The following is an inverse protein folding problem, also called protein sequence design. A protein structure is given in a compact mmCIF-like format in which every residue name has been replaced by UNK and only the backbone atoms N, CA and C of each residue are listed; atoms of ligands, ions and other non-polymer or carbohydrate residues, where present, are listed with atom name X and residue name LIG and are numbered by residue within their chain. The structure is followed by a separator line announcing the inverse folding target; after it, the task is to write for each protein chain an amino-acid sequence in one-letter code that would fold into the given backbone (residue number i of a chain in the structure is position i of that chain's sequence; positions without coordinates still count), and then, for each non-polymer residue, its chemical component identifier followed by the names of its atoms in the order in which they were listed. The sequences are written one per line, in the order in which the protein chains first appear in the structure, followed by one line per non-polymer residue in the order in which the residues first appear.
data_IF_756284180913
#
_entry.id   IF_756284180913
#
_cell.length_a   1.000
_cell.length_b   1.000
_cell.length_c   1.000
_cell.angle_alpha   90.00
_cell.angle_beta   90.00
_cell.angle_gamma   90.00
#
_symmetry.space_group_name_H-M   'P 1'
#
loop_
_entity.id
_entity.type
_entity.pdbx_description
1 polymer ?
#
# COMPACT_ATOMS: atom_id res chain seq x y z
N UNK A 1 -18.13 13.13 -12.06
CA UNK A 1 -19.18 12.62 -11.85
C UNK A 1 -19.81 12.08 -13.76
N UNK A 2 -19.87 11.25 -13.75
CA UNK A 2 -20.41 10.28 -15.32
C UNK A 2 -21.90 11.35 -15.79
N UNK A 3 -21.65 11.39 -17.09
CA UNK A 3 -22.51 12.11 -17.98
C UNK A 3 -24.30 11.60 -17.37
N UNK A 4 -24.45 10.72 -16.62
CA UNK A 4 -25.73 9.84 -16.28
C UNK A 4 -26.00 10.23 -14.72
N UNK A 5 -25.14 11.02 -14.28
CA UNK A 5 -24.70 11.09 -12.62
C UNK A 5 -24.95 9.60 -12.09
N UNK A 6 -24.46 8.62 -12.64
CA UNK A 6 -24.38 7.40 -11.66
C UNK A 6 -22.77 7.34 -11.36
N UNK A 7 -22.14 7.52 -10.14
CA UNK A 7 -20.54 7.25 -9.73
C UNK A 7 -20.27 6.15 -10.23
N UNK A 8 -19.00 5.70 -10.45
CA UNK A 8 -18.45 4.55 -10.27
C UNK A 8 -17.79 3.99 -9.09
N UNK A 9 -17.70 3.09 -8.28
CA UNK A 9 -17.11 2.86 -7.28
C UNK A 9 -15.95 2.09 -8.00
N UNK A 10 -14.83 2.98 -7.63
CA UNK A 10 -13.81 2.07 -8.10
C UNK A 10 -11.94 1.86 -6.88
N UNK A 11 -13.19 0.96 -5.74
CA UNK A 11 -12.11 0.72 -4.76
C UNK A 11 -12.94 -0.87 -4.63
N UNK A 12 -12.18 -1.60 -4.30
CA UNK A 12 -12.61 -3.02 -4.44
C UNK A 12 -12.56 -3.20 -2.91
N UNK A 13 -13.11 -3.88 -2.58
CA UNK A 13 -13.79 -4.64 -0.90
C UNK A 13 -14.98 -4.95 -0.83
N UNK A 14 -15.84 -5.24 0.30
CA UNK A 14 -16.64 -5.88 0.77
C UNK A 14 -17.59 -5.23 1.23
N UNK A 15 -18.95 -5.91 1.58
CA UNK A 15 -20.01 -5.20 1.87
C UNK A 15 -19.94 -5.23 3.30
N UNK A 16 -19.56 -6.21 3.61
CA UNK A 16 -19.75 -6.31 5.27
C UNK A 16 -18.54 -6.48 5.84
N UNK A 17 -18.54 -6.13 7.55
CA UNK A 17 -17.13 -6.44 8.44
C UNK A 17 -17.03 -7.56 8.37
N UNK A 18 -18.35 -8.61 8.39
CA UNK A 18 -17.95 -10.04 8.58
C UNK A 18 -16.80 -10.54 7.58
N UNK A 19 -17.23 -9.92 6.03
CA UNK A 19 -16.15 -10.46 4.75
C UNK A 19 -14.95 -10.13 4.63
N UNK A 20 -14.60 -8.91 5.63
CA UNK A 20 -13.38 -8.52 5.70
C UNK A 20 -12.75 -9.60 6.53
N UNK A 21 -13.16 -9.55 7.77
CA UNK A 21 -12.93 -10.18 8.91
C UNK A 21 -12.44 -12.02 8.11
N UNK A 22 -13.75 -12.89 7.52
CA UNK A 22 -13.07 -13.56 6.92
C UNK A 22 -12.34 -13.53 5.52
N UNK A 23 -11.75 -12.53 5.36
CA UNK A 23 -10.38 -12.39 4.54
C UNK A 23 -9.33 -12.92 4.51
N UNK A 24 -9.29 -12.41 6.23
CA UNK A 24 -8.30 -12.81 6.71
C UNK A 24 -7.55 -14.36 6.96
N UNK A 25 -8.83 -14.94 7.22
CA UNK A 25 -9.00 -16.85 7.06
C UNK A 25 -8.45 -17.26 6.02
N UNK A 26 -8.27 -16.47 4.83
CA UNK A 26 -7.99 -17.33 3.45
C UNK A 26 -6.37 -17.40 3.50
N UNK A 27 -6.02 -18.33 3.18
CA UNK A 27 -4.27 -18.90 2.48
C UNK A 27 -3.40 -17.46 1.97
N UNK A 28 -4.42 -16.63 1.27
CA UNK A 28 -3.70 -14.85 0.72
C UNK A 28 -4.77 -14.12 1.25
N UNK A 29 -5.17 -13.59 1.78
CA UNK A 29 -5.73 -12.40 2.64
C UNK A 29 -5.21 -11.35 1.15
N UNK A 30 -6.78 -10.82 0.88
CA UNK A 30 -6.19 -9.75 -0.05
C UNK A 30 -5.99 -8.00 0.49
N UNK A 31 -6.05 -8.19 2.14
CA UNK A 31 -5.78 -6.76 2.83
C UNK A 31 -6.94 -5.60 2.09
N UNK A 32 -7.91 -5.84 1.39
CA UNK A 32 -8.42 -4.44 1.07
C UNK A 32 -8.25 -3.43 1.65
N UNK A 33 -8.14 -1.93 1.61
CA UNK A 33 -8.22 -1.01 1.86
C UNK A 33 -6.95 -1.11 3.10
N UNK A 34 -6.80 -2.14 4.25
CA UNK A 34 -5.96 -1.94 4.76
C UNK A 34 -4.75 -1.01 5.42
N UNK A 35 -4.85 -0.33 6.58
CA UNK A 35 -3.66 0.14 7.03
C UNK A 35 -2.40 -1.28 7.00
N UNK A 36 -1.24 -1.18 6.23
CA UNK A 36 -0.38 -2.15 6.38
C UNK A 36 0.85 -1.43 7.62
N UNK A 37 0.89 -2.48 8.72
CA UNK A 37 2.21 -1.59 9.35
C UNK A 37 2.31 -2.74 10.55
N UNK A 38 3.56 -3.52 11.74
CA UNK A 38 4.69 -1.69 11.53
C UNK A 38 5.33 -2.28 10.37
N UNK A 39 5.63 -2.78 9.65
CA UNK A 39 6.05 -3.63 8.37
C UNK A 39 5.54 -3.42 7.28
N UNK A 40 5.27 -2.78 6.51
CA UNK A 40 4.51 -2.95 5.10
C UNK A 40 5.80 -3.89 4.12
N UNK A 41 5.22 -5.19 2.95
CA UNK A 41 6.27 -5.46 2.70
C UNK A 41 6.58 -7.11 3.60
N UNK A 42 8.41 -7.66 2.85
CA UNK A 42 8.75 -8.58 3.39
C UNK A 42 9.73 -7.84 4.32
N UNK A 43 10.18 -8.46 5.47
CA UNK A 43 11.44 -8.45 6.43
C UNK A 43 11.75 -10.07 5.83
N UNK A 44 13.25 -10.53 5.58
CA UNK A 44 13.75 -11.55 5.37
C UNK A 44 14.07 -12.20 6.71
N UNK A 45 13.90 -13.69 7.12
CA UNK A 45 14.50 -14.28 8.17
C UNK A 45 13.16 -14.09 9.08
N UNK A 46 12.36 -13.10 9.15
CA UNK A 46 11.57 -12.31 10.13
C UNK A 46 12.83 -11.70 11.68
N UNK A 47 14.08 -11.71 11.23
CA UNK A 47 14.85 -10.59 11.69
C UNK A 47 15.91 -9.46 11.07
N UNK A 48 16.06 -8.64 11.83
CA UNK A 48 17.04 -7.64 12.00
C UNK A 48 18.18 -6.88 12.64
N UNK A 49 18.99 -6.56 12.46
CA UNK A 49 19.92 -5.94 13.46
C UNK A 49 19.39 -4.18 13.46
N UNK A 50 19.59 -3.94 15.14
CA UNK A 50 18.98 -2.80 15.42
C UNK A 50 20.13 -2.35 16.40
N UNK A 51 21.03 -1.55 16.71
CA UNK A 51 21.85 -1.04 17.64
C UNK A 51 22.62 -2.13 17.88
N UNK A 52 23.22 -2.92 17.41
CA UNK A 52 23.77 -3.75 17.48
C UNK A 52 23.54 -5.20 18.34
N UNK A 53 22.47 -5.23 18.14
CA UNK A 53 21.17 -6.23 18.61
C UNK A 53 20.60 -6.97 17.04
N UNK A 54 20.18 -8.08 17.35
CA UNK A 54 19.69 -8.77 16.65
C UNK A 54 18.24 -8.78 16.68
N UNK A 55 16.76 -8.59 16.34
CA UNK A 55 15.49 -8.27 16.38
C UNK A 55 15.01 -9.73 15.65
N UNK A 56 14.52 -10.44 16.44
CA UNK A 56 13.60 -11.74 16.01
C UNK A 56 11.85 -11.22 15.72
N UNK A 57 11.28 -11.37 14.76
CA UNK A 57 10.19 -11.38 14.43
C UNK A 57 9.41 -12.42 14.57
N UNK A 58 7.97 -12.17 14.43
CA UNK A 58 7.39 -13.55 14.28
C UNK A 58 6.60 -14.00 13.01
N UNK A 59 7.48 -15.19 12.67
CA UNK A 59 7.28 -15.19 10.74
C UNK A 59 5.52 -15.57 10.10
N UNK A 60 5.13 -15.00 9.34
CA UNK A 60 3.72 -15.16 8.82
C UNK A 60 3.61 -15.34 7.70
N UNK A 61 4.91 -15.84 6.83
CA UNK A 61 5.19 -15.92 5.63
C UNK A 61 5.71 -16.59 5.04
N UNK A 62 6.10 -18.28 5.15
CA UNK A 62 7.45 -19.08 5.42
C UNK A 62 8.22 -18.36 6.71
N UNK A 63 9.20 -18.67 6.16
CA UNK A 63 10.46 -17.78 7.28
C UNK A 63 10.48 -16.56 7.32
N UNK A 64 9.58 -15.84 6.48
CA UNK A 64 9.89 -14.36 6.68
C UNK A 64 8.48 -13.57 7.32
N UNK A 65 8.67 -12.83 7.45
CA UNK A 65 7.67 -11.48 8.09
C UNK A 65 7.22 -10.73 6.62
N UNK A 66 5.53 -10.82 6.96
CA UNK A 66 5.00 -10.18 5.83
C UNK A 66 3.56 -8.91 6.35
N UNK A 67 3.84 -8.00 5.95
CA UNK A 67 2.99 -6.98 6.17
C UNK A 67 2.66 -6.82 8.20
N UNK A 68 3.84 -6.89 8.52
CA UNK A 68 3.43 -6.27 10.04
C UNK A 68 3.32 -7.96 11.03
N UNK A 69 3.26 -9.05 10.41
CA UNK A 69 3.01 -10.13 11.28
C UNK A 69 1.61 -10.96 11.24
N UNK A 70 1.12 -11.72 11.88
CA UNK A 70 0.16 -12.16 11.90
C UNK A 70 -1.31 -11.93 12.53
N UNK A 71 -0.59 -10.60 13.09
CA UNK A 71 -1.52 -10.04 13.83
C UNK A 71 -1.11 -8.33 14.15
N UNK A 72 -0.75 -8.14 12.18
CA UNK A 72 -0.81 -6.59 11.88
C UNK A 72 -1.57 -5.72 12.26
N UNK A 73 -1.35 -4.11 11.46
CA UNK A 73 -1.87 -3.18 11.88
C UNK A 73 -3.38 -3.34 10.83
N UNK A 74 -3.50 -4.18 10.34
CA UNK A 74 -4.91 -4.86 9.31
C UNK A 74 -5.64 -4.98 10.22
N UNK A 75 -5.48 -5.57 11.13
CA UNK A 75 -6.38 -6.71 11.86
C UNK A 75 -6.79 -6.20 13.73
N UNK A 76 -6.57 -4.49 13.59
CA UNK A 76 -6.12 -3.63 15.28
C UNK A 76 -7.81 -3.07 14.94
N UNK A 77 -8.15 -2.74 16.01
CA UNK A 77 -9.18 -1.67 16.61
C UNK A 77 -9.00 -0.24 16.56
N UNK A 78 -9.04 0.31 15.78
CA UNK A 78 -8.64 1.47 15.62
C UNK A 78 -9.59 2.61 15.99
N UNK A 79 -8.93 3.72 16.83
CA UNK A 79 -9.82 4.33 17.98
C UNK A 79 -10.01 5.69 16.55
N UNK A 80 -11.47 5.87 16.60
CA UNK A 80 -11.61 7.03 16.24
C UNK A 80 -11.02 8.57 17.11
N UNK A 81 -10.21 9.11 16.86
CA UNK A 81 -9.92 10.92 17.45
C UNK A 81 -10.32 11.97 16.88
N UNK A 82 -10.63 11.91 15.55
CA UNK A 82 -11.48 13.26 15.36
C UNK A 82 -12.29 12.87 13.92
N UNK A 83 -13.15 13.75 14.00
CA UNK A 83 -14.17 13.78 12.46
C UNK A 83 -14.56 14.80 12.06
N UNK A 84 -14.02 15.34 11.05
CA UNK A 84 -13.93 16.25 10.36
C UNK A 84 -14.93 16.68 9.24
N UNK A 85 -16.49 17.11 8.83
CA UNK A 85 -17.26 17.63 8.00
C UNK A 85 -16.90 18.73 7.84
N UNK A 86 -17.56 18.67 6.24
CA UNK A 86 -17.87 19.60 5.51
C UNK A 86 -16.31 19.87 4.41
N UNK A 87 -16.43 20.68 3.80
CA UNK A 87 -15.28 21.28 3.35
C UNK A 87 -13.66 20.49 3.40
N UNK A 88 -13.77 19.88 2.80
CA UNK A 88 -12.02 18.21 3.25
C UNK A 88 -12.29 17.74 4.32
N UNK A 89 -13.52 16.85 4.03
CA UNK A 89 -14.15 16.13 5.21
C UNK A 89 -12.64 14.96 5.29
N UNK A 90 -12.53 14.61 6.89
CA UNK A 90 -11.86 14.09 7.10
C UNK A 90 -11.86 13.00 8.29
N UNK A 91 -11.69 11.91 8.45
CA UNK A 91 -11.16 11.01 10.00
C UNK A 91 -10.05 10.57 10.07
N UNK A 92 -9.38 11.32 11.47
CA UNK A 92 -8.39 10.85 12.43
C UNK A 92 -8.51 9.23 13.07
N UNK A 93 -7.66 8.70 12.73
CA UNK A 93 -7.81 7.51 13.40
C UNK A 93 -6.64 7.04 14.40
N UNK A 94 -6.65 6.74 15.55
CA UNK A 94 -5.29 5.91 16.07
C UNK A 94 -5.06 4.17 16.69
N UNK A 95 -4.01 4.25 16.52
CA UNK A 95 -3.54 2.75 17.39
C UNK A 95 -2.17 3.17 18.31
N UNK A 96 -1.94 2.24 19.45
CA UNK A 96 -1.41 2.08 20.16
C UNK A 96 -0.94 0.89 19.93
N UNK A 97 0.52 0.40 19.48
CA UNK A 97 1.30 -1.16 19.20
C UNK A 97 1.82 -0.77 20.16
N UNK A 98 1.79 -2.04 21.50
CA UNK A 98 2.50 -2.33 22.42
C UNK A 98 4.21 -2.44 22.04
N UNK A 99 5.05 -2.37 22.81
CA UNK A 99 6.38 -2.80 22.90
C UNK A 99 6.26 -4.44 23.05
N UNK A 100 6.91 -4.94 21.53
CA UNK A 100 6.84 -6.37 22.14
C UNK A 100 5.55 -6.98 20.92
N UNK A 101 4.61 -6.06 20.51
CA UNK A 101 3.73 -6.31 19.70
C UNK A 101 4.46 -7.43 18.44
N UNK A 102 4.13 -8.38 17.91
CA UNK A 102 4.63 -9.16 16.98
C UNK A 102 6.12 -8.80 16.65
N UNK A 103 7.28 -9.27 17.97
CA UNK A 103 8.33 -8.59 18.37
C UNK A 103 8.74 -7.61 18.39
N UNK A 104 8.14 -6.67 17.46
CA UNK A 104 8.94 -5.08 17.48
C UNK A 104 9.40 -4.39 18.66
N UNK A 105 10.49 -3.94 18.61
CA UNK A 105 10.85 -2.76 20.34
C UNK A 105 9.87 -2.11 19.91
N UNK A 106 10.10 -1.27 21.08
CA UNK A 106 8.99 -0.06 21.62
C UNK A 106 7.74 -0.12 21.67
N UNK A 107 6.89 0.68 22.66
CA UNK A 107 5.83 1.35 22.12
C UNK A 107 6.06 2.43 20.81
N UNK A 108 4.96 1.98 19.98
CA UNK A 108 4.84 3.05 19.25
C UNK A 108 2.81 3.34 18.98
N UNK A 109 2.68 4.63 19.15
CA UNK A 109 1.98 5.53 19.17
C UNK A 109 1.84 5.98 17.16
N UNK A 110 0.77 5.65 17.00
CA UNK A 110 0.34 6.10 15.53
C UNK A 110 -0.53 6.81 15.08
N UNK A 111 -1.09 7.51 14.54
CA UNK A 111 -2.28 8.50 13.93
C UNK A 111 -2.17 7.84 12.48
N UNK A 112 -3.48 7.46 12.02
CA UNK A 112 -3.83 7.64 9.99
C UNK A 112 -5.23 8.51 10.01
N UNK A 113 -4.77 9.58 9.02
CA UNK A 113 -5.89 10.64 8.51
C UNK A 113 -6.17 10.19 7.13
N UNK A 114 -7.47 10.35 7.23
CA UNK A 114 -7.89 10.23 5.86
C UNK A 114 -8.64 11.26 5.16
N UNK A 115 -8.84 12.01 4.11
CA UNK A 115 -9.04 13.00 4.06
C UNK A 115 -9.58 13.37 2.75
N UNK A 116 -10.86 13.54 2.07
CA UNK A 116 -11.56 13.62 1.16
C UNK A 116 -11.54 15.09 0.54
N UNK A 117 -10.91 15.44 0.10
CA UNK A 117 -10.67 17.20 -0.39
C UNK A 117 -11.82 17.54 -1.31
N UNK A 118 -12.07 18.82 -1.57
CA UNK A 118 -13.03 19.50 -2.53
C UNK A 118 -12.47 18.94 -4.17
N UNK A 119 -10.79 19.02 -4.28
CA UNK A 119 -10.07 18.87 -5.68
C UNK A 119 -10.06 17.41 -5.89
N UNK A 120 -11.21 16.65 -5.30
CA UNK A 120 -11.16 14.81 -5.83
C UNK A 120 -9.98 14.63 -5.74
N UNK A 121 -8.90 15.12 -4.47
CA UNK A 121 -8.11 13.75 -3.60
C UNK A 121 -8.87 13.07 -2.17
N UNK A 122 -7.83 11.99 -2.39
CA UNK A 122 -8.10 11.13 -0.94
C UNK A 122 -6.63 11.19 -0.36
N UNK A 123 -6.35 11.81 0.54
CA UNK A 123 -5.28 12.05 1.36
C UNK A 123 -4.98 11.07 2.70
N UNK A 124 -3.91 10.14 2.33
CA UNK A 124 -3.71 9.69 3.80
C UNK A 124 -2.29 9.74 3.84
N UNK A 125 -2.42 10.38 5.64
CA UNK A 125 -0.98 11.10 6.32
C UNK A 125 -1.22 10.00 7.39
N UNK A 126 0.25 9.63 7.93
CA UNK A 126 0.70 8.41 8.50
C UNK A 126 1.68 9.71 9.64
N UNK A 127 1.18 9.78 11.17
CA UNK A 127 2.16 10.28 11.97
C UNK A 127 2.36 9.18 13.14
N UNK A 128 3.71 8.80 13.57
CA UNK A 128 4.03 7.89 14.25
C UNK A 128 5.35 8.45 15.34
N UNK A 129 4.80 8.04 16.75
CA UNK A 129 6.54 8.39 17.76
C UNK A 129 6.42 7.24 18.66
N UNK A 130 7.51 6.38 19.11
CA UNK A 130 7.83 5.55 19.60
C UNK A 130 8.62 5.96 20.40
N UNK A 131 9.02 5.02 21.70
CA UNK A 131 9.38 4.90 23.02
C UNK A 131 11.01 4.23 23.23
N UNK A 132 11.54 3.54 22.25
CA UNK A 132 12.48 2.74 21.85
C UNK A 132 12.61 3.09 20.27
N UNK A 133 14.00 3.05 19.91
CA UNK A 133 14.17 2.99 18.42
C UNK A 133 13.68 1.46 17.82
N UNK A 134 13.04 1.83 16.62
CA UNK A 134 12.38 0.65 16.13
C UNK A 134 12.44 0.61 14.33
N UNK A 135 12.03 0.27 13.86
CA UNK A 135 11.72 -0.47 12.52
C UNK A 135 10.27 0.03 11.95
N UNK A 136 9.82 1.21 11.17
CA UNK A 136 8.73 1.35 10.59
C UNK A 136 8.65 1.23 9.01
N UNK A 137 7.49 0.77 8.50
CA UNK A 137 7.31 1.28 7.16
C UNK A 137 5.68 1.21 6.84
N UNK A 138 5.12 2.11 6.84
CA UNK A 138 3.66 2.01 6.46
C UNK A 138 2.99 1.95 5.08
N UNK A 139 2.01 1.32 4.42
CA UNK A 139 1.33 2.17 3.28
C UNK A 139 -0.14 1.69 3.50
N UNK A 140 -0.80 2.02 2.54
CA UNK A 140 -2.49 1.62 2.58
C UNK A 140 -2.47 0.72 0.90
N UNK A 141 -3.48 -0.41 1.38
CA UNK A 141 -3.37 -1.47 0.71
C UNK A 141 -4.72 -2.00 -0.03
N UNK A 142 -4.99 -0.38 -1.02
CA UNK A 142 -6.28 -0.32 -1.29
C UNK A 142 -5.82 -0.73 -2.94
N UNK A 143 -7.10 -1.77 -3.27
CA UNK A 143 -7.25 -1.75 -4.83
C UNK A 143 -8.04 -1.20 -5.57
N UNK A 144 -7.46 -0.40 -6.33
CA UNK A 144 -8.20 0.23 -8.04
C UNK A 144 -8.87 -0.04 -9.20
N UNK A 145 -9.44 0.19 -9.28
CA UNK A 145 -10.15 -0.70 -10.53
C UNK A 145 -11.13 1.07 -11.12
N UNK A 146 -10.73 1.77 -11.99
CA UNK A 146 -11.55 2.84 -12.47
C UNK A 146 -12.95 2.49 -13.55
N UNK A 147 -12.76 1.34 -13.73
CA UNK A 147 -13.84 0.62 -14.58
C UNK A 147 -14.80 -0.18 -13.75
N UNK A 148 -14.76 0.11 -12.53
CA UNK A 148 -15.83 -0.92 -11.37
C UNK A 148 -15.15 -2.33 -11.05
N UNK A 149 -16.53 -2.77 -10.47
CA UNK A 149 -16.08 -4.20 -9.61
C UNK A 149 -16.05 -5.05 -10.73
N UNK A 150 -16.19 -5.16 -11.97
CA UNK A 150 -16.61 -6.26 -12.62
C UNK A 150 -15.66 -6.48 -13.81
N UNK A 151 -14.81 -5.44 -14.33
CA UNK A 151 -14.10 -5.02 -15.02
C UNK A 151 -12.66 -5.45 -14.59
N UNK A 152 -11.86 -6.17 -15.61
CA UNK A 152 -10.11 -6.56 -15.62
C UNK A 152 -9.64 -4.76 -15.28
N UNK A 153 -8.93 -4.91 -14.93
CA UNK A 153 -7.64 -3.72 -15.47
C UNK A 153 -6.73 -3.55 -16.05
N UNK A 154 -6.50 -4.96 -16.90
CA UNK A 154 -5.97 -4.93 -17.93
C UNK A 154 -6.17 -4.31 -19.22
N UNK A 155 -7.12 -3.49 -19.20
CA UNK A 155 -7.51 -2.39 -20.32
C UNK A 155 -7.32 -1.14 -19.92
N UNK A 156 -6.78 -1.01 -18.59
CA UNK A 156 -6.56 0.37 -17.96
C UNK A 156 -4.90 0.59 -18.66
N UNK A 157 -4.61 2.16 -18.55
CA UNK A 157 -3.30 2.38 -18.92
C UNK A 157 -2.27 2.90 -17.72
N UNK A 158 -1.18 1.87 -16.98
CA UNK A 158 -0.73 1.87 -16.08
C UNK A 158 0.64 3.00 -16.67
N UNK A 159 1.06 3.61 -15.78
CA UNK A 159 2.21 4.46 -15.93
C UNK A 159 2.94 4.48 -13.83
N UNK A 160 4.19 4.49 -14.49
CA UNK A 160 4.80 4.29 -13.06
C UNK A 160 6.43 5.46 -13.31
N UNK A 161 6.52 6.44 -12.65
CA UNK A 161 7.59 7.58 -12.73
C UNK A 161 8.73 7.01 -11.97
N UNK A 162 9.55 5.91 -12.55
CA UNK A 162 10.90 4.98 -12.04
C UNK A 162 11.16 4.57 -13.05
N UNK A 163 12.75 4.83 -13.19
CA UNK A 163 13.52 4.34 -13.81
C UNK A 163 14.21 3.02 -13.14
N UNK A 164 14.22 3.06 -12.04
CA UNK A 164 14.76 1.59 -11.30
C UNK A 164 13.69 0.56 -10.47
N UNK A 165 13.82 -0.74 -10.40
CA UNK A 165 12.72 -1.37 -9.39
C UNK A 165 13.66 -1.89 -8.74
N UNK A 166 13.47 -2.71 -7.75
CA UNK A 166 14.21 -3.31 -6.08
C UNK A 166 14.37 -4.73 -7.17
N UNK A 167 15.29 -5.62 -7.36
CA UNK A 167 15.35 -6.81 -7.57
C UNK A 167 14.73 -8.18 -6.43
N UNK A 168 14.43 -8.88 -6.56
CA UNK A 168 13.83 -9.95 -5.83
C UNK A 168 13.89 -11.07 -6.06
N UNK A 169 14.23 -12.19 -5.20
CA UNK A 169 14.46 -13.24 -5.33
C UNK A 169 12.65 -14.21 -5.74
N UNK A 170 13.17 -15.56 -5.86
CA UNK A 170 11.53 -16.23 -6.21
C UNK A 170 10.57 -15.88 -4.88
N UNK A 171 10.96 -16.09 -3.54
CA UNK A 171 10.19 -15.94 -2.65
C UNK A 171 9.99 -14.50 -2.35
N UNK A 172 9.62 -13.45 -3.07
CA UNK A 172 9.68 -12.16 -3.53
C UNK A 172 10.25 -11.26 -2.68
N UNK A 173 11.60 -12.22 -1.81
CA UNK A 173 12.35 -11.35 -0.71
C UNK A 173 13.69 -10.56 -1.70
N UNK A 174 13.64 -8.90 -1.61
CA UNK A 174 14.81 -7.86 -1.93
C UNK A 174 16.15 -9.13 -1.88
N UNK A 175 16.29 -9.14 -3.24
CA UNK A 175 18.54 -9.12 -3.19
C UNK A 175 19.27 -8.15 -2.98
N UNK A 176 18.66 -6.67 -2.19
CA UNK A 176 19.67 -5.80 -2.10
C UNK A 176 19.64 -4.77 -3.89
N UNK A 177 20.02 -5.53 -4.49
CA UNK A 177 19.97 -4.96 -5.87
C UNK A 177 18.81 -3.61 -6.56
N UNK A 178 19.30 -2.83 -7.24
CA UNK A 178 18.49 -2.10 -7.91
C UNK A 178 18.61 -2.13 -9.20
N UNK A 179 17.54 -2.78 -10.17
CA UNK A 179 17.93 -2.95 -11.76
C UNK A 179 17.22 -1.40 -12.15
N UNK A 180 18.16 -1.27 -13.67
CA UNK A 180 17.29 -0.15 -14.48
C UNK A 180 15.80 -0.97 -15.17
N UNK A 181 14.85 -0.57 -15.19
CA UNK A 181 13.81 -0.59 -16.16
C UNK A 181 13.68 -0.34 -17.41
N UNK A 182 14.34 0.40 -18.15
CA UNK A 182 14.80 0.16 -19.65
C UNK A 182 15.15 -1.15 -19.92
N UNK A 183 13.60 -1.15 -21.60
CA UNK A 183 14.08 -2.50 -22.01
C UNK A 183 13.29 -3.93 -21.43
N UNK A 184 12.98 -3.85 -20.03
CA UNK A 184 12.18 -4.82 -19.20
C UNK A 184 10.92 -4.76 -19.49
N UNK A 185 10.72 -5.83 -18.73
CA UNK A 185 8.88 -5.53 -18.50
C UNK A 185 8.13 -4.67 -17.34
N UNK A 186 9.12 -3.98 -16.69
CA UNK A 186 8.54 -2.76 -15.56
C UNK A 186 9.42 -1.59 -16.21
N UNK A 187 9.38 -1.81 -17.71
CA UNK A 187 9.65 0.42 -18.31
C UNK A 187 7.70 0.61 -18.27
N UNK A 188 7.47 0.98 -17.37
CA UNK A 188 6.07 1.81 -17.69
C UNK A 188 6.27 3.43 -17.61
N UNK A 189 7.94 4.05 -18.14
CA UNK A 189 8.13 5.25 -18.17
C UNK A 189 6.70 6.50 -19.36
N UNK A 190 6.93 5.10 -20.11
CA UNK A 190 5.70 5.47 -21.14
C UNK A 190 4.17 4.60 -20.54
N UNK A 191 2.98 5.11 -20.71
CA UNK A 191 1.60 4.17 -19.98
C UNK A 191 1.79 3.14 -20.82
N UNK A 192 1.55 2.56 -20.50
CA UNK A 192 0.86 0.77 -21.22
C UNK A 192 -0.33 0.41 -20.73
N UNK A 193 -0.61 -0.42 -20.89
CA UNK A 193 -1.96 -1.74 -20.47
C UNK A 193 -1.19 -2.15 -19.02
N UNK A 194 -2.03 -2.02 -18.16
CA UNK A 194 -2.09 -3.17 -16.87
C UNK A 194 -1.38 -4.21 -17.25
N UNK A 195 -0.16 -4.50 -17.23
CA UNK A 195 0.28 -6.40 -16.93
C UNK A 195 -0.74 -7.08 -16.07
N UNK A 196 -0.86 -8.38 -16.90
CA UNK A 196 -1.52 -9.77 -16.12
C UNK A 196 -0.95 -9.99 -14.82
N UNK A 197 0.06 -9.33 -14.37
CA UNK A 197 0.70 -9.76 -13.00
C UNK A 197 2.01 -8.93 -12.32
N UNK A 198 1.83 -7.92 -11.73
CA UNK A 198 3.12 -7.56 -11.38
C UNK A 198 2.75 -7.66 -9.64
N UNK A 199 4.34 -7.18 -9.16
CA UNK A 199 4.10 -7.57 -7.41
C UNK A 199 5.85 -7.01 -7.20
N UNK A 200 5.78 -5.90 -7.89
CA UNK A 200 7.45 -5.12 -7.56
C UNK A 200 7.28 -3.76 -7.39
N UNK A 201 8.70 -3.05 -6.16
CA UNK A 201 9.11 -2.36 -5.59
C UNK A 201 9.32 -1.22 -6.89
N UNK A 202 9.20 0.13 -6.98
CA UNK A 202 9.66 1.06 -8.27
C UNK A 202 10.63 2.32 -7.23
N UNK A 203 11.54 2.33 -7.57
CA UNK A 203 12.15 3.40 -6.75
C UNK A 203 11.73 4.56 -7.31
N UNK A 204 11.51 5.81 -6.52
CA UNK A 204 11.36 6.93 -7.09
C UNK A 204 12.11 8.01 -6.80
N UNK A 205 12.30 8.96 -7.95
CA UNK A 205 13.68 9.32 -8.06
C UNK A 205 13.49 11.11 -7.37
N UNK A 206 11.95 11.76 -7.67
CA UNK A 206 11.41 12.88 -6.98
C UNK A 206 9.64 12.66 -6.05
N UNK A 207 9.89 13.08 -4.70
CA UNK A 207 8.85 12.85 -4.34
C UNK A 207 7.59 14.04 -4.16
N UNK A 208 8.70 14.93 -5.22
CA UNK A 208 7.67 16.48 -5.58
C UNK A 208 6.65 15.80 -6.86
N UNK A 209 7.22 14.47 -7.57
CA UNK A 209 6.56 14.77 -8.52
C UNK A 209 5.40 13.23 -8.18
N UNK A 210 5.06 13.15 -9.84
CA UNK A 210 3.44 12.29 -9.65
C UNK A 210 4.74 10.24 -9.37
N UNK A 211 4.32 9.76 -8.67
CA UNK A 211 4.90 8.62 -8.36
C UNK A 211 4.34 7.56 -9.68
N UNK A 212 3.09 7.47 -10.03
CA UNK A 212 2.59 6.87 -10.67
C UNK A 212 0.83 6.78 -10.97
N UNK A 213 0.32 6.46 -12.16
CA UNK A 213 -1.28 6.57 -12.59
C UNK A 213 -1.75 5.47 -13.23
N UNK A 214 -3.24 5.52 -13.16
CA UNK A 214 -3.97 4.53 -13.86
C UNK A 214 -4.92 5.56 -15.06
N UNK A 215 -5.35 5.01 -15.62
CA UNK A 215 -6.29 5.59 -16.72
C UNK A 215 -6.99 4.62 -17.94
N UNK A 216 -8.06 5.22 -17.59
CA UNK A 216 -9.11 4.08 -18.09
C UNK A 216 -9.71 4.99 -18.94
N UNK A 217 -9.72 5.01 -20.22
CA UNK A 217 -10.23 5.62 -21.69
C UNK A 217 -11.67 5.67 -21.63
N UNK A 218 -12.44 4.46 -21.15
CA UNK A 218 -13.76 4.00 -21.35
C UNK A 218 -14.57 4.79 -20.47
N UNK A 219 -13.93 5.41 -19.10
CA UNK A 219 -14.70 6.14 -18.39
C UNK A 219 -14.04 7.44 -18.36
N UNK A 220 -12.62 7.81 -19.58
CA UNK A 220 -12.12 9.18 -19.26
C UNK A 220 -11.47 9.62 -17.86
N UNK A 221 -11.43 8.52 -16.63
CA UNK A 221 -10.94 8.74 -15.25
C UNK A 221 -10.06 8.54 -15.24
N UNK A 222 -9.08 9.32 -14.50
CA UNK A 222 -7.24 9.45 -14.19
C UNK A 222 -6.89 9.34 -12.70
N UNK A 223 -6.45 8.30 -12.28
CA UNK A 223 -6.09 8.08 -10.92
C UNK A 223 -4.27 8.42 -11.09
N UNK A 224 -4.18 9.62 -10.35
CA UNK A 224 -2.96 9.99 -10.38
C UNK A 224 -2.39 9.97 -8.04
N UNK A 225 -1.30 9.64 -8.70
CA UNK A 225 -0.44 8.99 -7.20
C UNK A 225 0.76 9.77 -6.67
N UNK A 226 0.50 10.22 -5.53
CA UNK A 226 1.88 11.37 -5.25
C UNK A 226 1.78 11.11 -3.76
N UNK A 227 3.46 10.78 -3.25
CA UNK A 227 3.42 10.22 -2.17
C UNK A 227 5.35 10.89 -1.47
N UNK A 228 5.56 11.27 -0.25
CA UNK A 228 6.85 11.29 0.24
C UNK A 228 7.73 10.51 0.38
N UNK A 229 7.23 9.09 -0.25
CA UNK A 229 8.00 8.16 0.05
C UNK A 229 8.82 7.37 -0.91
N UNK A 230 10.27 7.27 -0.67
CA UNK A 230 11.12 6.59 -1.73
C UNK A 230 10.15 5.45 -2.73
N UNK A 231 9.38 5.09 -2.42
CA UNK A 231 8.86 3.89 -3.29
C UNK A 231 7.46 4.04 -3.69
N UNK A 232 7.15 2.87 -4.37
CA UNK A 232 5.69 2.70 -4.94
C UNK A 232 5.86 1.33 -5.44
N UNK A 233 5.33 0.21 -4.51
CA UNK A 233 4.95 -0.96 -4.88
C UNK A 233 3.65 -0.94 -5.92
N UNK A 234 3.69 -1.67 -7.03
CA UNK A 234 2.70 -2.02 -7.63
C UNK A 234 2.71 -3.83 -7.84
N UNK A 235 0.80 -3.56 -7.60
CA UNK A 235 0.94 -5.01 -7.21
C UNK A 235 -0.66 -5.13 -8.09
N UNK A 236 -0.86 -6.26 -8.60
CA UNK A 236 -1.79 -6.57 -10.05
C UNK A 236 -1.62 -8.05 -9.59
N UNK A 237 -2.60 -8.95 -9.10
CA UNK A 237 -2.66 -10.02 -8.72
C UNK A 237 -3.49 -10.22 -7.73
N UNK A 238 -3.83 -11.59 -7.06
CA UNK A 238 -4.36 -11.77 -6.21
C UNK A 238 -4.54 -13.60 -5.38
N UNK A 239 -5.61 -13.47 -4.79
CA UNK A 239 -5.26 -14.52 -4.08
C UNK A 239 -7.01 -14.61 -3.14
N UNK A 240 -7.86 -13.62 -3.46
CA UNK A 240 -9.27 -13.93 -2.70
C UNK A 240 -10.24 -14.63 -3.40
N UNK A 241 -9.84 -15.26 -4.07
CA UNK A 241 -10.83 -15.05 -6.02
C UNK A 241 -12.07 -15.92 -5.37
N UNK A 242 -13.32 -16.21 -5.94
CA UNK A 242 -14.30 -17.06 -5.99
C UNK A 242 -14.74 -17.44 -4.31
N UNK A 243 -14.11 -17.07 -3.20
CA UNK A 243 -14.55 -17.62 -1.93
C UNK A 243 -15.42 -16.33 -1.04
N UNK A 244 -15.28 -15.04 -1.12
CA UNK A 244 -16.27 -14.03 -0.50
C UNK A 244 -16.65 -13.19 -2.24
N UNK A 245 -18.36 -12.83 -1.71
CA UNK A 245 -18.32 -12.04 -2.96
C UNK A 245 -17.64 -10.23 -2.48
N UNK A 246 -17.15 -9.73 -3.53
CA UNK A 246 -17.00 -7.90 -3.79
C UNK A 246 -18.08 -7.24 -3.22
N UNK A 247 -18.04 -5.69 -3.59
CA UNK A 247 -19.09 -4.94 -3.44
C UNK A 247 -19.87 -5.27 -4.61
N UNK A 248 -21.44 -4.91 -4.28
CA UNK A 248 -22.18 -4.73 -5.71
C UNK A 248 -22.06 -6.19 -6.11
N UNK A 249 -22.22 -7.53 -5.10
CA UNK A 249 -22.11 -8.71 -5.99
C UNK A 249 -20.69 -9.12 -6.98
N UNK A 250 -20.12 -8.55 -7.00
CA UNK A 250 -18.68 -8.76 -8.05
C UNK A 250 -17.95 -10.21 -7.46
N UNK A 251 -17.82 -10.83 -8.62
CA UNK A 251 -16.53 -11.95 -8.63
C UNK A 251 -15.52 -11.52 -8.73
N UNK A 252 -14.45 -11.27 -7.69
CA UNK A 252 -13.02 -10.79 -8.09
C UNK A 252 -12.33 -11.71 -8.59
N UNK A 253 -11.75 -11.82 -8.89
CA UNK A 253 -10.17 -12.20 -9.63
C UNK A 253 -8.93 -11.80 -9.59
N UNK A 254 -8.06 -12.30 -9.95
CA UNK A 254 -6.30 -11.96 -10.29
C UNK A 254 -6.03 -10.72 -11.13
N UNK A 255 -7.33 -10.38 -11.70
CA UNK A 255 -7.00 -8.86 -12.38
C UNK A 255 -8.20 -7.72 -12.26
N UNK A 256 -8.77 -7.85 -11.44
CA UNK A 256 -9.93 -7.08 -10.81
C UNK A 256 -9.71 -5.75 -10.24
N UNK A 257 -8.00 -5.74 -9.46
CA UNK A 257 -7.85 -4.15 -8.91
C UNK A 257 -6.09 -4.58 -9.17
N UNK A 258 -5.51 -2.66 -9.27
CA UNK A 258 -4.65 -2.94 -8.88
C UNK A 258 -4.17 -1.98 -7.43
N UNK A 259 -2.79 -2.38 -6.51
CA UNK A 259 -2.51 -1.57 -5.92
C UNK A 259 -1.39 -0.81 -6.34
N UNK A 260 -1.41 0.77 -5.51
CA UNK A 260 -0.05 1.54 -5.58
C UNK A 260 0.06 1.80 -3.83
N UNK A 261 1.08 0.81 -3.54
CA UNK A 261 0.74 0.95 -1.95
C UNK A 261 2.74 1.73 -1.89
N UNK A 262 2.35 3.32 -1.20
CA UNK A 262 3.61 3.98 -1.21
C UNK A 262 4.54 3.70 -0.08
N UNK A 263 5.69 3.52 -0.26
CA UNK A 263 6.25 3.34 1.11
C UNK A 263 7.61 2.77 1.12
N UNK A 264 8.42 2.85 1.82
CA UNK A 264 10.12 2.61 1.83
C UNK A 264 9.71 1.06 1.00
N UNK A 265 10.82 0.59 1.12
CA UNK A 265 11.56 -0.22 0.41
C UNK A 265 11.43 -1.66 0.88
N UNK A 266 10.78 -2.96 0.47
CA UNK A 266 10.82 -4.37 1.28
C UNK A 266 12.05 -4.43 1.94
N UNK A 267 12.46 -5.49 3.06
CA UNK A 267 13.35 -5.45 3.64
C UNK A 267 14.48 -4.11 3.91
N UNK A 268 14.77 -3.45 3.69
CA UNK A 268 15.44 -2.20 3.88
C UNK A 268 15.95 -2.21 5.12
N UNK A 269 15.29 -2.82 6.28
CA UNK A 269 16.38 -3.04 7.82
C UNK A 269 17.81 -3.62 7.56
N UNK A 270 17.47 -4.87 6.06
CA UNK A 270 18.68 -5.72 5.93
C UNK A 270 19.76 -5.31 4.99
N UNK A 271 19.61 -3.91 4.64
CA UNK A 271 20.09 -3.55 3.13
C UNK A 271 20.44 -2.08 3.63
N UNK A 272 21.93 -1.95 4.09
CA UNK A 272 22.45 -0.83 4.25
C UNK A 272 22.77 0.42 3.57
N UNK A 273 22.25 0.14 2.19
CA UNK A 273 22.33 1.36 1.28
C UNK A 273 20.95 2.07 0.68
N UNK A 274 19.93 0.74 0.86
CA UNK A 274 18.48 1.18 1.46
C UNK A 274 18.73 2.19 1.90
N UNK A 275 17.04 3.17 2.15
CA UNK A 275 16.34 4.41 3.02
C UNK A 275 16.02 3.73 3.72
N UNK A 276 16.85 4.65 5.25
CA UNK A 276 16.59 3.78 6.65
C UNK A 276 14.94 4.13 6.90
N UNK A 277 15.15 2.52 6.93
CA UNK A 277 13.60 2.51 8.03
C UNK A 277 13.43 2.53 9.36
N UNK A 278 14.27 2.77 10.42
CA UNK A 278 14.92 2.97 11.59
C UNK A 278 14.16 4.15 11.87
N UNK A 279 12.95 4.48 12.99
CA UNK A 279 12.35 5.34 13.73
C UNK A 279 13.16 5.48 14.89
N UNK A 280 13.68 6.20 15.08
CA UNK A 280 14.47 6.29 16.51
C UNK A 280 13.32 7.28 17.47
N UNK A 281 13.65 7.35 18.65
CA UNK A 281 13.26 7.18 19.99
C UNK A 281 13.20 9.12 19.90
N UNK A 282 12.37 9.50 19.92
CA UNK A 282 12.40 10.76 19.85
C UNK A 282 11.87 11.75 18.81
N UNK A 283 11.78 10.91 17.86
CA UNK A 283 11.28 11.37 16.24
C UNK A 283 10.30 11.04 15.77
N UNK A 284 9.56 12.01 14.79
CA UNK A 284 8.50 11.85 14.63
C UNK A 284 8.11 11.10 12.92
N UNK A 285 7.79 9.83 12.90
CA UNK A 285 7.77 9.20 11.22
C UNK A 285 6.53 10.43 11.00
N UNK A 286 6.36 10.28 9.84
CA UNK A 286 5.65 11.31 8.64
C UNK A 286 5.63 10.65 7.12
N UNK A 287 4.61 10.37 6.82
CA UNK A 287 3.94 9.72 5.59
C UNK A 287 2.79 10.27 5.19
N UNK A 288 3.02 10.76 4.16
CA UNK A 288 1.65 10.72 3.26
C UNK A 288 1.76 10.58 1.48
N UNK A 289 0.21 10.13 1.44
CA UNK A 289 0.15 9.96 0.16
C UNK A 289 -1.29 10.39 -0.48
N UNK A 290 -1.18 10.46 -1.72
CA UNK A 290 -2.71 11.72 -2.53
C UNK A 290 -2.59 10.95 -3.42
N UNK A 291 -4.06 10.12 -3.48
CA UNK A 291 -4.81 9.46 -4.78
C UNK A 291 -5.57 10.68 -5.05
N UNK A 292 -5.48 11.47 -6.13
CA UNK A 292 -6.16 12.27 -7.05
C UNK A 292 -6.72 11.50 -8.42
N UNK A 293 -8.13 11.57 -8.16
CA UNK A 293 -8.86 11.55 -9.35
C UNK A 293 -9.46 12.76 -10.54
N UNK A 294 -9.72 12.67 -11.70
CA UNK A 294 -9.76 13.66 -12.60
C UNK A 294 -10.09 12.93 -14.15
N UNK A 295 -11.15 13.60 -14.96
CA UNK A 295 -11.37 13.33 -16.05
C UNK A 295 -9.90 13.83 -16.72
N UNK A 296 -9.16 13.16 -17.84
CA UNK A 296 -8.40 13.75 -18.42
C UNK A 296 -8.94 14.82 -19.93
N UNK A 297 -7.83 15.57 -19.27
CA UNK A 297 -8.70 17.02 -20.62
C UNK A 297 -8.47 16.32 -21.75
N UNK A 298 -8.95 16.58 -22.62
CA UNK A 298 -9.12 16.23 -24.63
C UNK A 298 -8.36 17.38 -25.19
#
# INVERSE_FOLDING_TARGET
PMADHKGVDVVLGFETLEDYIKSFELPSPPYFGAVIGRYAGRIKGSSFDLNGKTIKLNPNHGEHLLHGGASGFHQKNWKIENVKKGINSAVTLSYTSLAGEENFPGELTVTVTYCLTESNELLVEYNATTTEDTVLNFTHHSYFNLEGHEHAVTQQELFVNADRVIEKNYQNIPTGRVLAVAESAFDFLEAKNCPKSIDDTFVLGNQEEMAASLYSSKNNLHLLVYTNQPGVHVYVGGNCFDTISGKEGANYHSLSGICFETQNFPDAPNHNHFPSAVLKKGENYYHKTIYKFQSKSI
#
